data_IF_135104983026
#
_entry.id   IF_135104983026
#
_cell.length_a   1.000
_cell.length_b   1.000
_cell.length_c   1.000
_cell.angle_alpha   90.00
_cell.angle_beta   90.00
_cell.angle_gamma   90.00
#
_symmetry.space_group_name_H-M   'P 1'
#
loop_
_entity.id
_entity.type
_entity.pdbx_description
1 polymer ?
#
# COMPACT_ATOMS: atom_id res chain seq x y z
N UNK A 1 -22.39 27.66 14.48
CA UNK A 1 -22.13 29.23 15.73
C UNK A 1 -21.20 28.11 16.98
N UNK A 2 -22.14 26.89 17.31
CA UNK A 2 -21.61 26.10 18.23
C UNK A 2 -19.94 26.31 18.30
N UNK A 3 -19.59 25.38 17.19
CA UNK A 3 -18.02 24.70 17.14
C UNK A 3 -17.23 26.43 17.39
N UNK A 4 -17.16 27.41 17.04
CA UNK A 4 -17.09 29.02 17.26
C UNK A 4 -16.88 28.94 18.55
N UNK A 5 -18.08 29.07 19.28
CA UNK A 5 -17.57 29.51 20.75
C UNK A 5 -17.30 28.90 21.86
N UNK A 6 -17.19 27.09 21.58
CA UNK A 6 -16.82 26.10 22.13
C UNK A 6 -14.93 26.60 22.15
N UNK A 7 -14.52 27.16 20.79
CA UNK A 7 -13.28 27.23 20.69
C UNK A 7 -12.74 28.42 21.64
N UNK A 8 -13.63 28.90 21.83
CA UNK A 8 -13.62 30.75 22.41
C UNK A 8 -13.63 29.97 23.93
N UNK A 9 -13.59 29.03 24.54
CA UNK A 9 -14.00 28.56 26.17
C UNK A 9 -15.31 28.92 26.61
N UNK A 10 -16.48 29.38 26.23
CA UNK A 10 -17.70 29.52 26.30
C UNK A 10 -18.52 28.34 26.41
N UNK A 11 -19.38 28.08 27.18
CA UNK A 11 -19.59 26.93 27.55
C UNK A 11 -20.86 26.90 26.55
N UNK A 12 -21.34 25.81 25.83
CA UNK A 12 -22.23 25.61 24.57
C UNK A 12 -22.54 24.40 25.06
N UNK A 13 -24.09 24.43 25.05
CA UNK A 13 -25.19 23.11 24.77
C UNK A 13 -25.13 22.20 23.67
N UNK A 14 -25.11 21.00 23.73
CA UNK A 14 -24.88 20.02 22.90
C UNK A 14 -26.04 19.30 22.59
N UNK A 15 -26.60 19.84 21.70
CA UNK A 15 -28.29 19.49 21.30
C UNK A 15 -27.73 18.25 19.73
N UNK A 16 -28.07 17.16 20.11
CA UNK A 16 -28.22 16.34 19.00
C UNK A 16 -29.01 16.82 17.82
N UNK A 17 -28.48 16.55 16.67
CA UNK A 17 -29.35 17.13 15.23
C UNK A 17 -29.54 18.25 15.05
N UNK A 18 -28.85 19.53 15.92
CA UNK A 18 -29.23 20.69 15.52
C UNK A 18 -28.07 21.86 15.45
N UNK A 19 -26.81 21.04 15.27
CA UNK A 19 -26.18 21.97 14.23
C UNK A 19 -25.38 20.54 13.59
N UNK A 20 -24.66 21.56 12.78
CA UNK A 20 -23.64 20.50 11.82
C UNK A 20 -22.98 18.71 12.51
N UNK A 21 -21.98 19.47 13.52
CA UNK A 21 -21.30 18.64 13.72
C UNK A 21 -21.95 17.19 15.03
N UNK A 22 -22.99 18.11 15.27
CA UNK A 22 -24.59 16.85 15.96
C UNK A 22 -24.68 15.83 15.25
N UNK A 23 -25.03 16.59 13.90
CA UNK A 23 -25.73 14.98 12.93
C UNK A 23 -24.48 14.85 12.53
N UNK A 24 -23.43 14.83 12.23
CA UNK A 24 -22.37 13.89 11.94
C UNK A 24 -22.18 13.15 12.66
N UNK A 25 -22.09 13.28 14.37
CA UNK A 25 -21.61 12.64 15.59
C UNK A 25 -22.93 11.60 15.39
N UNK A 26 -24.19 11.76 15.53
CA UNK A 26 -25.33 11.19 15.58
C UNK A 26 -25.32 10.17 14.40
N UNK A 27 -24.70 10.24 12.94
CA UNK A 27 -24.93 9.73 11.71
C UNK A 27 -23.48 8.64 11.85
N UNK A 28 -22.69 9.02 12.85
CA UNK A 28 -21.24 8.20 13.34
C UNK A 28 -22.11 6.87 14.39
N UNK A 29 -22.36 7.40 15.08
CA UNK A 29 -22.97 6.32 15.97
C UNK A 29 -24.06 5.46 15.64
N UNK A 30 -24.69 6.20 15.07
CA UNK A 30 -26.10 4.88 14.14
C UNK A 30 -25.19 3.93 13.47
N UNK A 31 -24.39 4.31 12.58
CA UNK A 31 -23.77 3.39 11.53
C UNK A 31 -22.44 2.88 12.56
N UNK A 32 -22.52 2.97 13.18
CA UNK A 32 -21.21 2.17 14.02
C UNK A 32 -22.33 1.12 14.78
N UNK A 33 -23.43 1.23 15.55
CA UNK A 33 -24.49 0.47 16.15
C UNK A 33 -25.17 -0.47 15.42
N UNK A 34 -24.98 -0.04 13.79
CA UNK A 34 -25.76 -1.03 13.63
C UNK A 34 -24.11 -1.86 12.79
N UNK A 35 -23.24 -1.87 13.13
CA UNK A 35 -22.05 -2.61 13.03
C UNK A 35 -21.21 -2.07 11.21
N UNK A 36 -21.71 -1.32 10.43
CA UNK A 36 -21.77 -0.57 9.11
C UNK A 36 -20.29 -0.01 9.22
N UNK A 37 -20.13 0.66 10.51
CA UNK A 37 -18.56 1.19 10.27
C UNK A 37 -17.83 0.69 11.18
N UNK A 38 -16.28 0.23 11.51
CA UNK A 38 -15.86 -0.55 12.17
C UNK A 38 -14.03 0.37 12.30
N UNK A 39 -13.26 0.53 13.08
CA UNK A 39 -11.58 0.51 13.13
C UNK A 39 -10.85 -0.74 13.06
N UNK A 40 -10.24 -1.03 11.91
CA UNK A 40 -9.08 -2.16 11.03
C UNK A 40 -8.17 -1.20 11.14
N UNK A 41 -6.79 -2.02 10.84
CA UNK A 41 -5.79 -2.37 9.69
C UNK A 41 -6.01 -2.43 8.39
N UNK A 42 -6.20 -1.61 7.35
CA UNK A 42 -6.40 -1.93 5.85
C UNK A 42 -5.48 -0.89 5.29
N UNK A 43 -5.04 -1.13 3.87
CA UNK A 43 -4.51 -0.60 2.81
C UNK A 43 -5.43 0.71 2.55
N UNK A 44 -4.82 1.80 2.96
CA UNK A 44 -5.22 3.12 2.22
C UNK A 44 -4.10 4.15 1.11
N UNK A 45 -4.79 4.36 0.74
CA UNK A 45 -4.24 5.39 -0.33
C UNK A 45 -3.49 6.93 0.84
N UNK A 46 -2.36 6.57 1.10
CA UNK A 46 -1.75 7.82 1.75
C UNK A 46 -1.10 8.84 0.90
N UNK A 47 -2.03 10.32 1.50
CA UNK A 47 -0.97 11.18 1.27
C UNK A 47 0.08 11.46 1.83
N UNK A 48 1.66 11.61 1.40
CA UNK A 48 2.89 12.08 2.07
C UNK A 48 3.04 13.16 2.56
N UNK A 49 2.82 13.84 1.44
CA UNK A 49 2.54 15.42 1.69
C UNK A 49 1.63 15.91 2.76
N UNK A 50 0.34 15.28 2.82
CA UNK A 50 -0.51 16.18 3.82
C UNK A 50 -0.51 14.96 5.13
N UNK A 51 -0.06 13.85 5.10
CA UNK A 51 0.14 12.91 6.03
C UNK A 51 -0.96 12.53 6.28
N UNK A 52 -2.14 12.09 5.65
CA UNK A 52 -3.07 11.50 6.00
C UNK A 52 -3.59 10.28 4.66
N UNK A 53 -4.48 9.45 4.96
CA UNK A 53 -5.66 8.58 3.96
C UNK A 53 -6.09 9.60 3.13
N UNK A 54 -6.47 9.42 1.89
CA UNK A 54 -7.10 10.00 0.52
C UNK A 54 -8.43 9.32 0.24
N UNK A 55 -9.18 9.54 -0.05
CA UNK A 55 -10.06 8.31 -0.42
C UNK A 55 -10.04 8.43 -1.77
N UNK A 56 -10.93 6.93 -2.94
CA UNK A 56 -10.41 6.94 -3.99
C UNK A 56 -10.81 7.75 -5.03
N UNK A 57 -11.65 8.62 -4.72
CA UNK A 57 -12.81 9.64 -4.97
C UNK A 57 -11.91 11.06 -5.27
N UNK A 58 -10.93 11.14 -4.35
CA UNK A 58 -9.88 11.81 -4.17
C UNK A 58 -8.34 11.57 -4.94
N UNK A 59 -8.21 10.47 -5.69
CA UNK A 59 -7.20 10.28 -6.73
C UNK A 59 -7.45 10.13 -7.78
N UNK A 60 -6.49 10.28 -8.64
CA UNK A 60 -6.38 10.52 -10.10
C UNK A 60 -5.72 9.82 -10.63
N UNK A 61 -5.46 9.12 -12.12
CA UNK A 61 -4.44 8.74 -12.71
C UNK A 61 -3.62 9.77 -13.54
N UNK A 62 -2.09 9.80 -13.22
CA UNK A 62 -1.35 10.48 -14.14
C UNK A 62 -0.47 9.00 -14.90
N UNK A 63 -0.30 9.72 -16.54
CA UNK A 63 0.97 8.90 -17.23
C UNK A 63 2.42 9.53 -17.14
N UNK A 64 3.63 8.88 -16.31
CA UNK A 64 4.55 9.32 -16.44
C UNK A 64 5.85 8.56 -16.78
N UNK A 65 6.69 9.39 -17.07
CA UNK A 65 7.95 8.27 -18.01
C UNK A 65 8.96 8.18 -16.29
N UNK A 66 9.08 6.51 -16.08
CA UNK A 66 9.13 5.87 -15.20
C UNK A 66 10.74 4.74 -15.69
N UNK A 67 11.03 3.89 -14.74
CA UNK A 67 12.46 3.16 -15.58
C UNK A 67 11.71 1.68 -14.28
N UNK A 68 11.67 0.62 -15.56
CA UNK A 68 11.43 -0.01 -15.20
C UNK A 68 12.72 -0.90 -14.55
N UNK A 69 12.72 -1.75 -13.20
CA UNK A 69 13.99 -2.26 -12.56
C UNK A 69 14.16 -3.85 -12.49
N UNK A 70 14.75 -4.75 -13.17
CA UNK A 70 14.75 -5.91 -13.22
C UNK A 70 16.21 -6.65 -11.70
N UNK A 71 15.04 -6.94 -10.67
CA UNK A 71 16.00 -7.68 -10.13
C UNK A 71 16.56 -9.02 -10.00
N UNK A 72 17.81 -10.09 -9.98
CA UNK A 72 17.58 -10.87 -9.93
C UNK A 72 17.54 -11.81 -8.83
N UNK A 73 16.87 -12.61 -8.31
CA UNK A 73 16.35 -13.49 -7.00
C UNK A 73 16.92 -15.36 -7.15
N UNK A 74 17.51 -15.55 -6.11
CA UNK A 74 18.46 -16.93 -6.43
C UNK A 74 17.33 -18.21 -6.03
N UNK A 75 17.22 -19.34 -6.74
CA UNK A 75 16.27 -20.02 -6.09
C UNK A 75 17.54 -21.14 -4.83
N UNK A 76 16.61 -21.02 -3.58
CA UNK A 76 17.34 -21.49 -2.83
C UNK A 76 17.02 -23.69 -3.08
N UNK A 77 18.25 -23.70 -2.74
CA UNK A 77 18.97 -24.87 -3.48
C UNK A 77 18.71 -25.49 -4.59
N UNK A 78 18.85 -24.18 -5.67
CA UNK A 78 19.65 -24.17 -6.68
C UNK A 78 21.03 -24.38 -7.14
N UNK A 79 21.22 -24.49 -8.42
CA UNK A 79 22.27 -23.92 -8.68
C UNK A 79 22.47 -22.51 -9.06
N UNK A 80 23.98 -21.64 -9.33
CA UNK A 80 24.23 -20.45 -9.11
C UNK A 80 23.22 -19.82 -10.68
N UNK A 81 23.43 -20.65 -11.45
CA UNK A 81 22.66 -20.67 -12.81
C UNK A 81 21.37 -20.07 -12.46
N UNK A 82 20.61 -20.39 -11.74
CA UNK A 82 18.87 -20.32 -11.19
C UNK A 82 18.18 -19.39 -10.86
N UNK A 83 17.71 -18.48 -11.50
CA UNK A 83 17.69 -17.24 -10.60
C UNK A 83 16.57 -16.52 -11.66
N UNK A 84 15.24 -15.98 -10.72
CA UNK A 84 13.99 -15.50 -11.47
C UNK A 84 14.85 -14.05 -11.83
N UNK A 85 14.12 -13.86 -12.82
CA UNK A 85 14.19 -11.78 -13.16
C UNK A 85 12.96 -11.43 -12.34
N UNK A 86 13.45 -9.89 -11.89
CA UNK A 86 11.87 -9.61 -11.06
C UNK A 86 11.56 -8.40 -11.34
N UNK A 87 10.01 -7.64 -11.60
CA UNK A 87 10.07 -5.95 -12.19
C UNK A 87 10.07 -5.63 -11.12
N UNK A 88 10.68 -4.05 -10.46
CA UNK A 88 10.14 -3.76 -9.03
C UNK A 88 9.18 -2.61 -9.88
N UNK A 89 8.07 -2.62 -9.32
CA UNK A 89 6.98 -1.67 -9.01
C UNK A 89 5.84 -2.26 -8.20
N UNK A 90 6.11 -2.03 -6.40
CA UNK A 90 5.71 -3.02 -5.91
C UNK A 90 6.59 -4.65 -5.75
N UNK A 91 6.17 -5.28 -4.86
CA UNK A 91 6.77 -6.59 -5.25
C UNK A 91 5.78 -7.48 -6.01
N UNK A 92 5.33 -6.94 -7.31
CA UNK A 92 4.99 -8.32 -8.09
C UNK A 92 6.37 -9.40 -8.55
N UNK A 93 5.87 -10.39 -7.94
CA UNK A 93 6.16 -11.56 -8.63
C UNK A 93 6.06 -12.03 -9.73
N UNK A 94 6.02 -11.49 -11.02
CA UNK A 94 6.30 -12.19 -12.16
C UNK A 94 6.38 -13.58 -12.35
N UNK A 95 5.61 -14.81 -12.37
CA UNK A 95 6.28 -16.10 -12.91
C UNK A 95 5.61 -15.53 -14.62
N UNK A 96 7.15 -15.36 -15.52
CA UNK A 96 6.70 -16.22 -17.03
C UNK A 96 6.83 -17.41 -17.16
N UNK A 97 5.93 -17.96 -17.98
CA UNK A 97 5.64 -19.53 -17.90
C UNK A 97 7.27 -20.21 -18.25
N UNK A 98 8.51 -19.86 -18.59
CA UNK A 98 10.14 -20.25 -18.36
C UNK A 98 10.20 -20.59 -17.05
N UNK A 99 9.56 -19.97 -16.14
CA UNK A 99 10.21 -19.69 -14.59
C UNK A 99 8.86 -20.79 -13.88
N UNK A 100 8.05 -21.74 -14.78
CA UNK A 100 7.12 -22.22 -13.92
C UNK A 100 7.05 -23.39 -12.78
N UNK A 101 8.50 -23.99 -13.40
CA UNK A 101 9.38 -25.14 -12.87
C UNK A 101 9.78 -24.76 -11.59
N UNK A 102 10.01 -24.01 -11.14
CA UNK A 102 10.08 -23.02 -9.72
C UNK A 102 8.92 -23.08 -8.61
N UNK A 103 7.86 -22.78 -9.09
CA UNK A 103 6.99 -22.82 -8.07
C UNK A 103 6.93 -24.26 -7.20
N UNK A 104 6.41 -23.53 -5.70
CA UNK A 104 6.56 -24.22 -4.78
C UNK A 104 7.82 -24.50 -4.27
N UNK A 105 9.04 -23.93 -4.98
CA UNK A 105 10.33 -23.43 -4.77
C UNK A 105 10.46 -22.27 -3.18
N UNK A 106 11.76 -22.34 -2.79
CA UNK A 106 11.95 -20.86 -2.19
C UNK A 106 12.92 -19.81 -2.54
N UNK A 107 12.11 -19.11 -3.21
CA UNK A 107 13.55 -17.57 -3.59
C UNK A 107 14.15 -17.13 -2.32
N UNK A 108 15.70 -16.68 -2.73
CA UNK A 108 16.14 -16.11 -1.71
C UNK A 108 15.89 -14.96 -2.30
N UNK A 109 15.48 -13.70 -1.17
CA UNK A 109 15.49 -12.89 -1.44
C UNK A 109 17.04 -11.79 -1.15
N UNK A 110 17.60 -10.86 -2.23
CA UNK A 110 18.73 -10.38 -1.93
C UNK A 110 18.87 -9.69 -0.43
N UNK A 111 19.83 -9.38 -0.18
CA UNK A 111 20.48 -8.65 1.01
C UNK A 111 19.12 -8.96 2.59
N UNK A 112 17.87 -9.71 2.37
CA UNK A 112 18.04 -9.71 3.54
C UNK A 112 18.28 -11.02 4.71
N UNK A 113 19.55 -10.76 4.58
CA UNK A 113 20.49 -12.12 5.46
C UNK A 113 20.09 -13.37 5.47
N UNK A 114 19.21 -13.84 4.14
CA UNK A 114 18.55 -15.11 3.75
C UNK A 114 16.93 -15.24 3.99
N UNK A 115 16.52 -14.37 3.98
CA UNK A 115 14.99 -14.23 3.90
C UNK A 115 14.60 -14.99 2.53
N UNK A 116 13.64 -16.02 2.62
CA UNK A 116 13.19 -16.94 1.78
C UNK A 116 11.44 -16.47 1.63
N UNK A 117 11.21 -16.62 0.56
CA UNK A 117 10.02 -16.13 0.03
C UNK A 117 9.22 -17.98 -0.58
N UNK A 118 8.14 -18.37 -0.58
CA UNK A 118 7.88 -18.82 -1.51
C UNK A 118 7.82 -18.38 -2.92
N UNK A 119 7.94 -19.32 -3.88
CA UNK A 119 7.65 -18.76 -5.28
C UNK A 119 5.83 -19.66 -5.89
N UNK A 120 5.24 -18.66 -6.26
CA UNK A 120 4.09 -18.98 -6.57
C UNK A 120 3.48 -18.05 -7.36
N UNK A 121 2.73 -18.95 -8.27
CA UNK A 121 2.53 -19.01 -9.96
C UNK A 121 1.89 -17.53 -10.38
N UNK A 122 1.14 -16.74 -9.12
CA UNK A 122 0.43 -15.59 -9.31
C UNK A 122 1.33 -14.39 -9.07
N UNK A 123 1.29 -12.95 -9.29
CA UNK A 123 1.62 -11.81 -9.12
C UNK A 123 1.02 -11.23 -7.51
N UNK A 124 1.84 -10.98 -6.75
CA UNK A 124 1.83 -10.94 -5.23
C UNK A 124 2.50 -10.08 -5.02
N UNK A 125 1.95 -8.26 -4.50
CA UNK A 125 2.99 -7.37 -3.89
C UNK A 125 1.91 -6.97 -2.20
N UNK A 126 1.80 -7.57 -1.17
CA UNK A 126 1.31 -7.17 -0.32
C UNK A 126 0.96 -6.27 0.41
N UNK A 127 1.91 -5.38 0.61
CA UNK A 127 2.34 -4.28 0.88
C UNK A 127 2.35 -2.57 -0.30
N UNK A 128 2.17 -3.01 -1.81
CA UNK A 128 2.37 -2.18 -2.31
C UNK A 128 0.96 -1.94 -3.47
N UNK A 129 -0.21 -3.00 -3.69
CA UNK A 129 -0.66 -2.72 -4.45
C UNK A 129 -2.32 -3.38 -3.47
N UNK A 130 -3.15 -2.48 -4.16
CA UNK A 130 -4.53 -3.27 -3.44
C UNK A 130 -5.34 -4.75 -3.61
N UNK A 131 -5.03 -5.30 -5.08
CA UNK A 131 -5.33 -6.45 -5.38
C UNK A 131 -4.66 -7.60 -4.93
N UNK A 132 -3.03 -7.31 -4.83
CA UNK A 132 -2.73 -8.07 -3.98
C UNK A 132 -2.55 -8.19 -2.65
N UNK A 133 -2.67 -6.85 -1.93
CA UNK A 133 -3.40 -7.12 -0.50
C UNK A 133 -4.25 -7.85 0.04
N UNK A 134 -5.27 -7.73 -0.58
CA UNK A 134 -6.65 -8.78 -0.99
C UNK A 134 -6.20 -10.06 -1.19
N UNK A 135 -5.50 -10.61 -2.08
CA UNK A 135 -4.96 -11.48 -2.37
C UNK A 135 -4.26 -12.28 -0.83
N UNK A 136 -3.28 -11.73 -0.69
CA UNK A 136 -2.27 -11.87 0.49
C UNK A 136 -3.28 -12.39 1.90
N UNK A 137 -3.77 -11.38 2.24
CA UNK A 137 -4.77 -11.76 3.19
C UNK A 137 -5.58 -12.81 2.97
N UNK A 138 -6.09 -13.10 2.33
CA UNK A 138 -6.74 -14.56 1.65
C UNK A 138 -5.88 -15.95 2.05
N UNK A 139 -4.93 -15.62 1.73
CA UNK A 139 -3.85 -16.57 1.43
C UNK A 139 -2.88 -16.89 2.79
N UNK A 140 -3.05 -15.41 3.89
CA UNK A 140 -2.26 -15.38 5.20
C UNK A 140 -0.81 -15.15 5.35
N UNK A 141 -0.50 -14.20 3.97
CA UNK A 141 0.74 -14.43 3.72
C UNK A 141 1.24 -13.26 4.75
N UNK A 142 2.70 -12.89 4.83
CA UNK A 142 2.71 -11.88 5.74
C UNK A 142 3.20 -10.48 5.05
N UNK A 143 2.55 -9.80 5.23
CA UNK A 143 2.31 -8.17 4.73
C UNK A 143 3.74 -6.98 5.40
N UNK A 144 4.73 -7.39 4.48
CA UNK A 144 6.13 -6.37 4.65
C UNK A 144 5.64 -4.67 4.39
N UNK A 145 5.70 -4.02 5.14
CA UNK A 145 5.82 -2.53 4.69
C UNK A 145 7.66 -2.18 4.50
N UNK A 146 7.83 -2.07 3.13
CA UNK A 146 9.72 -1.51 3.05
C UNK A 146 9.26 0.43 2.84
N UNK A 147 8.10 0.69 3.24
CA UNK A 147 8.09 2.61 3.24
C UNK A 147 7.97 3.32 4.44
N UNK A 148 8.77 4.05 4.84
CA UNK A 148 8.48 4.78 5.93
C UNK A 148 7.16 5.92 5.76
N UNK A 149 6.58 5.98 6.61
CA UNK A 149 5.29 6.92 6.79
C UNK A 149 5.27 8.18 5.92
N UNK A 150 6.64 8.92 5.67
CA UNK A 150 6.99 9.86 4.91
C UNK A 150 7.13 9.76 3.21
N UNK A 151 6.90 8.23 2.79
CA UNK A 151 7.52 8.27 1.72
C UNK A 151 9.00 7.75 1.57
N UNK A 152 9.72 8.03 2.32
CA UNK A 152 11.14 7.24 2.73
C UNK A 152 10.73 5.87 2.24
N UNK A 153 11.84 5.28 1.54
CA UNK A 153 12.61 3.93 1.77
C UNK A 153 13.04 3.90 2.75
N UNK A 154 13.11 2.42 3.80
CA UNK A 154 14.10 1.84 4.75
C UNK A 154 14.83 1.52 4.11
N UNK A 155 16.26 1.15 5.00
CA UNK A 155 17.85 1.31 4.79
C UNK A 155 18.01 0.49 4.21
N UNK A 156 16.92 -0.48 3.01
CA UNK A 156 17.00 -1.56 2.30
C UNK A 156 16.72 -1.20 1.25
N UNK A 157 17.59 -0.76 0.09
CA UNK A 157 17.94 -1.24 -1.19
C UNK A 157 18.80 -0.55 -1.94
N UNK A 158 19.50 -1.12 -2.95
CA UNK A 158 20.17 -0.56 -4.13
C UNK A 158 20.24 -1.74 -4.96
N UNK A 159 19.68 -1.89 -6.22
CA UNK A 159 19.81 -3.31 -6.75
C UNK A 159 19.51 -3.35 -8.21
N UNK A 160 19.69 -2.35 -8.92
CA UNK A 160 19.44 -2.60 -10.45
C UNK A 160 20.12 -3.22 -11.28
N UNK A 161 19.86 -4.62 -11.71
CA UNK A 161 20.85 -5.36 -12.83
C UNK A 161 20.77 -4.69 -14.44
N UNK A 162 19.52 -4.60 -14.84
CA UNK A 162 18.90 -3.52 -15.85
C UNK A 162 17.72 -2.75 -15.82
N UNK A 163 18.08 -2.04 -16.48
CA UNK A 163 16.98 -0.91 -16.23
C UNK A 163 15.83 -0.32 -18.11
N UNK A 164 15.35 -0.57 -17.52
CA UNK A 164 14.67 -0.58 -19.28
C UNK A 164 13.51 0.99 -19.00
N UNK A 165 13.16 1.61 -20.15
CA UNK A 165 12.52 3.12 -19.56
C UNK A 165 11.15 2.52 -20.42
N UNK A 166 9.73 3.39 -19.55
CA UNK A 166 8.48 2.66 -19.09
C UNK A 166 7.66 3.62 -18.70
N UNK A 167 6.28 3.95 -19.51
CA UNK A 167 5.66 4.59 -18.82
C UNK A 167 4.80 4.29 -17.42
N UNK A 168 4.75 4.99 -16.55
CA UNK A 168 4.09 4.29 -15.28
C UNK A 168 3.05 5.03 -15.06
N UNK A 169 2.28 4.66 -14.54
CA UNK A 169 0.03 5.07 -14.61
C UNK A 169 0.35 5.14 -12.75
N UNK A 170 1.04 6.69 -12.13
CA UNK A 170 1.03 6.96 -10.79
C UNK A 170 -0.11 7.59 -10.47
N UNK A 171 -0.73 7.47 -9.57
CA UNK A 171 -2.18 7.97 -8.44
C UNK A 171 -1.35 8.73 -8.04
N UNK A 172 -2.36 10.38 -8.36
CA UNK A 172 -1.89 11.37 -7.69
C UNK A 172 -3.15 11.79 -6.68
N UNK A 173 -3.15 12.99 -6.14
CA UNK A 173 -3.90 13.26 -5.44
C UNK A 173 -4.61 14.64 -6.37
N UNK A 174 -6.14 14.50 -6.11
CA UNK A 174 -6.51 15.67 -6.54
C UNK A 174 -7.16 17.12 -5.78
N UNK A 175 -6.37 17.12 -4.86
CA UNK A 175 -6.20 18.06 -4.37
C UNK A 175 -4.75 19.28 -4.24
N UNK A 176 -4.03 17.91 -4.27
CA UNK A 176 -2.13 18.55 -4.01
C UNK A 176 -1.28 18.22 -4.65
N UNK A 177 -1.67 17.34 -5.68
CA UNK A 177 -1.05 16.95 -6.88
C UNK A 177 -0.40 15.83 -6.73
N UNK A 178 0.24 15.30 -5.42
CA UNK A 178 1.37 14.94 -4.83
C UNK A 178 1.09 13.20 -5.47
N UNK A 179 2.13 11.95 -5.33
CA UNK A 179 1.61 10.44 -5.66
C UNK A 179 1.46 10.41 -3.93
N UNK A 180 0.46 9.15 -4.56
CA UNK A 180 -0.37 8.52 -3.54
C UNK A 180 0.14 7.40 -3.66
N UNK A 181 0.62 6.93 -2.32
CA UNK A 181 1.30 5.89 -1.61
C UNK A 181 -0.06 4.85 -1.13
N UNK A 182 0.21 4.01 -1.68
CA UNK A 182 -0.52 2.61 -0.96
C UNK A 182 0.15 2.47 0.72
N UNK A 183 -0.50 2.58 1.70
CA UNK A 183 -0.03 2.29 2.97
C UNK A 183 -0.82 1.69 3.87
N UNK A 184 -0.20 0.83 4.91
CA UNK A 184 -1.22 -0.25 5.88
C UNK A 184 -1.54 0.78 6.69
N UNK A 185 -2.45 1.32 7.34
CA UNK A 185 -2.98 1.90 8.42
C UNK A 185 -4.19 1.61 9.21
N UNK A 186 -3.82 1.91 10.43
CA UNK A 186 -5.26 1.47 11.18
C UNK A 186 -6.31 2.92 11.31
N UNK A 187 -7.31 3.18 10.74
CA UNK A 187 -8.26 3.96 10.70
C UNK A 187 -9.12 2.98 10.90
#
# INVERSE_FOLDING_TARGET
MVRYHRMRGRPTLWLPGTDHAGAVIEAFIRLHEKGLIYQGSYMVNWSPKLQTAVSELEVEYSEEPGTLYYIKYHVAGGSRSDFLKYQQHGLKLCLDERYSKYVGKMAIVPMTYGHHVPIISDKISPGHDHNDYVLARKLALPILNVMNKDGTLNEETDLAVTKEPHSLRVLRSQRGGEAIEPLVSKQ
#
